data_IF_055980515780
#
_entry.id   IF_055980515780
#
_cell.length_a   1.000
_cell.length_b   1.000
_cell.length_c   1.000
_cell.angle_alpha   90.00
_cell.angle_beta   90.00
_cell.angle_gamma   90.00
#
_symmetry.space_group_name_H-M   'P 1'
#
loop_
_entity.id
_entity.type
_entity.pdbx_description
1 polymer ?
#
# COMPACT_ATOMS: atom_id res chain seq x y z
N UNK A 1 27.18 -28.51 19.60
CA UNK A 1 26.03 -28.43 18.64
C UNK A 1 25.68 -26.99 19.41
N UNK A 2 26.16 -25.87 18.38
CA UNK A 2 25.91 -24.84 18.98
C UNK A 2 24.99 -24.12 18.44
N UNK A 3 23.55 -23.76 19.39
CA UNK A 3 22.36 -22.77 18.37
C UNK A 3 22.70 -21.75 18.64
N UNK A 4 22.63 -21.23 17.19
CA UNK A 4 22.90 -19.72 17.11
C UNK A 4 21.17 -18.93 17.38
N UNK A 5 21.61 -17.74 18.22
CA UNK A 5 19.96 -16.99 18.79
C UNK A 5 20.11 -15.39 18.10
N UNK A 6 20.18 -15.95 16.74
CA UNK A 6 19.40 -15.08 15.36
C UNK A 6 18.44 -15.13 14.62
N UNK A 7 17.50 -15.17 15.33
CA UNK A 7 16.23 -15.32 14.99
C UNK A 7 14.84 -14.00 15.97
N UNK A 8 15.18 -13.45 16.12
CA UNK A 8 14.86 -12.24 17.26
C UNK A 8 13.78 -10.92 16.71
N UNK A 9 13.94 -11.20 14.98
CA UNK A 9 13.82 -10.27 14.53
C UNK A 9 13.35 -9.93 13.57
N UNK A 10 12.72 -11.30 12.70
CA UNK A 10 11.84 -11.40 11.51
C UNK A 10 10.41 -11.58 11.89
N UNK A 11 9.87 -10.46 11.65
CA UNK A 11 8.44 -10.18 11.79
C UNK A 11 7.91 -11.19 11.00
N UNK A 12 7.06 -12.15 11.28
CA UNK A 12 6.64 -13.63 10.60
C UNK A 12 4.95 -12.71 9.85
N UNK A 13 4.87 -13.08 8.94
CA UNK A 13 3.63 -12.95 7.82
C UNK A 13 2.34 -13.88 8.45
N UNK A 14 2.45 -14.98 8.78
CA UNK A 14 1.82 -15.67 9.23
C UNK A 14 0.13 -15.62 10.31
N UNK A 15 0.93 -14.97 11.18
CA UNK A 15 -0.34 -13.88 12.04
C UNK A 15 -1.60 -12.91 11.19
N UNK A 16 -0.70 -12.26 10.00
CA UNK A 16 -1.46 -11.66 9.46
C UNK A 16 -2.41 -12.13 8.36
N UNK A 17 -2.24 -13.44 7.72
CA UNK A 17 -2.92 -13.94 6.53
C UNK A 17 -3.64 -14.87 7.45
N UNK A 18 -3.46 -15.38 8.94
CA UNK A 18 -4.84 -15.95 9.74
C UNK A 18 -5.86 -14.48 10.24
N UNK A 19 -5.43 -13.43 10.14
CA UNK A 19 -6.41 -12.33 10.62
C UNK A 19 -7.13 -12.20 9.33
N UNK A 20 -6.38 -11.73 7.85
CA UNK A 20 -6.70 -11.25 6.84
C UNK A 20 -7.91 -12.25 6.03
N UNK A 21 -7.70 -13.69 6.11
CA UNK A 21 -8.60 -14.42 5.44
C UNK A 21 -8.43 -14.89 4.18
N UNK A 22 -8.98 -15.39 3.37
CA UNK A 22 -9.43 -15.80 2.11
C UNK A 22 -9.00 -15.20 0.78
N UNK A 23 -9.62 -13.78 1.29
CA UNK A 23 -8.90 -12.90 0.12
C UNK A 23 -7.19 -12.38 0.09
N UNK A 24 -7.40 -12.16 1.50
CA UNK A 24 -5.41 -11.95 1.88
C UNK A 24 -4.46 -12.86 1.34
N UNK A 25 -4.58 -14.19 1.64
CA UNK A 25 -4.33 -15.18 1.51
C UNK A 25 -4.01 -15.56 -0.11
N UNK A 26 -5.09 -15.61 -0.71
CA UNK A 26 -4.91 -15.26 -2.09
C UNK A 26 -4.40 -14.21 -2.72
N UNK A 27 -4.20 -13.20 -2.57
CA UNK A 27 -3.79 -11.92 -2.59
C UNK A 27 -2.04 -12.47 -2.40
N UNK A 28 -1.45 -12.77 -1.55
CA UNK A 28 -0.11 -13.31 -0.98
C UNK A 28 0.21 -14.33 -1.74
N UNK A 29 -0.10 -15.29 -1.99
CA UNK A 29 -0.45 -16.18 -2.68
C UNK A 29 0.17 -16.19 -4.62
N UNK A 30 -0.59 -15.01 -4.70
CA UNK A 30 -0.22 -14.80 -6.23
C UNK A 30 0.93 -13.77 -6.40
N UNK A 31 1.13 -12.87 -5.63
CA UNK A 31 2.10 -11.86 -4.88
C UNK A 31 3.75 -12.85 -4.99
N UNK A 32 3.61 -13.55 -3.49
CA UNK A 32 4.67 -14.58 -3.39
C UNK A 32 4.88 -15.69 -3.96
N UNK A 33 5.34 -15.65 -5.26
CA UNK A 33 5.86 -16.81 -6.07
C UNK A 33 5.37 -17.85 -5.11
N UNK A 34 5.20 -19.11 -6.21
CA UNK A 34 4.82 -20.59 -5.65
C UNK A 34 5.68 -20.91 -4.54
N UNK A 35 6.84 -20.57 -4.89
CA UNK A 35 8.00 -21.11 -4.05
C UNK A 35 8.39 -20.56 -2.67
N UNK A 36 8.01 -18.81 -2.57
CA UNK A 36 8.78 -17.82 -1.79
C UNK A 36 8.05 -17.86 -0.58
N UNK A 37 7.19 -18.51 -0.22
CA UNK A 37 5.60 -18.05 0.50
C UNK A 37 6.29 -18.70 2.44
N UNK A 38 7.65 -18.82 2.60
CA UNK A 38 8.04 -19.40 4.23
C UNK A 38 8.94 -18.41 4.34
N UNK A 39 9.57 -17.88 3.28
CA UNK A 39 10.58 -16.68 4.10
C UNK A 39 10.66 -15.70 3.43
N UNK A 40 9.50 -15.27 2.61
CA UNK A 40 9.68 -13.64 2.41
C UNK A 40 9.13 -12.74 3.38
N UNK A 41 10.38 -11.63 3.75
CA UNK A 41 10.33 -10.95 4.70
C UNK A 41 8.89 -10.24 5.10
N UNK A 42 8.67 -9.64 5.64
CA UNK A 42 7.35 -8.60 6.15
C UNK A 42 7.84 -7.53 5.34
N UNK A 43 8.89 -6.40 5.62
CA UNK A 43 8.66 -5.55 4.27
C UNK A 43 8.38 -5.66 3.13
N UNK A 44 9.09 -6.80 2.52
CA UNK A 44 9.13 -7.16 1.53
C UNK A 44 7.46 -7.48 0.63
N UNK A 45 6.54 -8.33 1.77
CA UNK A 45 5.21 -8.31 1.47
C UNK A 45 4.74 -6.78 1.51
N UNK A 46 4.89 -6.44 2.65
CA UNK A 46 4.28 -4.87 2.67
C UNK A 46 4.33 -4.26 1.47
N UNK A 47 6.05 -4.03 0.78
CA UNK A 47 5.94 -3.29 -0.19
C UNK A 47 5.16 -4.22 -1.84
N UNK A 48 5.24 -5.18 -1.51
CA UNK A 48 4.34 -5.96 -2.55
C UNK A 48 2.73 -5.93 -2.43
N UNK A 49 2.13 -5.52 -1.35
CA UNK A 49 1.02 -5.17 -1.39
C UNK A 49 1.10 -3.85 -1.49
N UNK A 50 1.80 -2.81 -1.05
CA UNK A 50 1.45 -1.56 -1.47
C UNK A 50 1.28 -1.39 -3.23
N UNK A 51 2.54 -1.76 -4.02
CA UNK A 51 2.37 -1.93 -5.41
C UNK A 51 0.97 -2.41 -5.84
N UNK A 52 0.55 -3.46 -5.72
CA UNK A 52 -0.92 -4.05 -6.20
C UNK A 52 -2.15 -3.25 -5.25
N UNK A 53 -1.98 -2.54 -4.37
CA UNK A 53 -3.21 -2.00 -3.44
C UNK A 53 -2.95 -0.29 -4.33
N UNK A 54 -1.68 0.01 -4.71
CA UNK A 54 -1.35 1.18 -4.97
C UNK A 54 -1.39 1.36 -6.55
N UNK A 55 -2.27 0.83 -7.18
CA UNK A 55 -1.87 0.68 -8.85
C UNK A 55 -1.62 2.13 -9.16
N UNK A 56 -0.67 2.59 -11.07
CA UNK A 56 -0.64 3.68 -11.52
C UNK A 56 -1.91 4.28 -11.45
N UNK A 57 -2.94 3.31 -11.50
CA UNK A 57 -4.52 3.74 -11.07
C UNK A 57 -5.09 4.64 -10.11
N UNK A 58 -4.19 4.67 -9.18
CA UNK A 58 -4.33 5.38 -8.19
C UNK A 58 -3.63 6.87 -8.30
N UNK A 59 -2.86 7.19 -8.30
CA UNK A 59 -2.11 7.99 -8.83
C UNK A 59 -3.01 8.97 -10.39
N UNK A 60 -3.23 8.11 -11.21
CA UNK A 60 -4.08 8.23 -12.77
C UNK A 60 -5.45 8.96 -11.73
N UNK A 61 -6.24 8.24 -10.98
CA UNK A 61 -7.60 8.87 -10.71
C UNK A 61 -7.27 9.91 -9.96
N UNK A 62 -5.97 9.96 -9.07
CA UNK A 62 -6.06 11.56 -8.03
C UNK A 62 -5.62 12.83 -9.20
N UNK A 63 -4.86 12.17 -10.00
CA UNK A 63 -4.31 13.47 -11.12
C UNK A 63 -5.37 13.67 -12.09
N UNK A 64 -6.62 13.24 -12.60
CA UNK A 64 -7.60 13.17 -12.90
C UNK A 64 -8.39 14.22 -12.25
N UNK A 65 -8.68 13.59 -11.07
CA UNK A 65 -9.27 14.47 -9.85
C UNK A 65 -8.54 15.71 -9.82
N UNK A 66 -7.75 16.07 -9.69
CA UNK A 66 -6.99 17.44 -9.12
C UNK A 66 -7.20 18.26 -10.65
N UNK A 67 -6.83 17.53 -12.22
CA UNK A 67 -6.89 18.35 -13.19
C UNK A 67 -8.72 18.64 -13.38
N UNK A 68 -9.87 18.09 -13.00
CA UNK A 68 -11.01 18.11 -12.88
C UNK A 68 -11.49 19.41 -11.85
N UNK A 69 -10.63 19.63 -10.71
CA UNK A 69 -11.13 21.00 -10.13
C UNK A 69 -11.34 22.45 -10.43
N UNK A 70 -12.29 22.85 -10.53
CA UNK A 70 -12.93 24.21 -10.69
C UNK A 70 -13.25 24.96 -9.39
N UNK A 71 -12.28 26.32 -9.60
CA UNK A 71 -12.84 27.07 -8.27
C UNK A 71 -14.60 27.55 -8.33
N UNK A 72 -15.22 27.52 -6.99
CA UNK A 72 -17.00 27.98 -7.17
C UNK A 72 -16.59 29.50 -7.11
N UNK A 73 -17.61 30.34 -7.98
CA UNK A 73 -17.34 31.61 -8.04
C UNK A 73 -17.35 32.44 -7.09
N UNK A 74 -17.76 32.20 -5.87
CA UNK A 74 -17.89 32.50 -4.78
C UNK A 74 -16.96 32.06 -3.28
N UNK A 75 -15.72 31.46 -3.68
CA UNK A 75 -15.00 31.24 -3.12
C UNK A 75 -13.45 31.82 -3.40
N UNK A 76 -13.38 31.99 -2.39
CA UNK A 76 -11.80 32.31 -1.95
C UNK A 76 -10.43 31.90 -2.59
N UNK A 77 -9.55 32.84 -3.28
CA UNK A 77 -8.15 31.77 -4.38
C UNK A 77 -7.82 31.34 -3.40
N UNK A 78 -7.23 31.60 -1.95
CA UNK A 78 -6.32 31.25 -1.39
C UNK A 78 -7.47 29.84 -0.32
N UNK A 79 -8.97 29.89 -0.04
CA UNK A 79 -9.37 28.38 -0.22
C UNK A 79 -9.30 27.16 -1.17
N UNK A 80 -9.20 28.11 -2.64
CA UNK A 80 -9.60 26.90 -3.41
C UNK A 80 -8.12 26.24 -3.88
N UNK A 81 -6.30 27.03 -3.62
CA UNK A 81 -5.37 26.77 -3.52
C UNK A 81 -5.03 25.71 -2.30
N UNK A 82 -5.27 26.01 -1.33
CA UNK A 82 -5.50 24.82 0.12
C UNK A 82 -6.08 23.66 -0.74
N UNK A 83 -7.37 23.28 -1.14
CA UNK A 83 -8.33 21.98 -1.53
C UNK A 83 -7.12 21.71 -2.63
N UNK A 84 -6.47 22.23 -3.92
CA UNK A 84 -5.30 21.83 -4.74
C UNK A 84 -3.93 21.04 -4.15
N UNK A 85 -3.34 21.78 -3.03
CA UNK A 85 -2.58 21.44 -2.24
C UNK A 85 -3.02 20.21 -1.92
N UNK A 86 -3.97 19.94 -0.83
CA UNK A 86 -4.29 18.76 -0.19
C UNK A 86 -4.72 17.51 -1.35
N UNK A 87 -5.10 17.85 -2.58
CA UNK A 87 -5.44 17.08 -3.35
C UNK A 87 -4.32 16.60 -4.36
N UNK A 88 -3.06 17.52 -3.94
CA UNK A 88 -1.63 17.19 -4.72
C UNK A 88 -0.60 16.06 -3.86
N UNK A 89 -1.25 16.35 -2.41
CA UNK A 89 -0.53 15.54 -1.66
C UNK A 89 -0.79 14.32 -1.35
N UNK A 90 -2.10 13.66 -2.17
CA UNK A 90 -2.23 12.15 -2.49
C UNK A 90 -1.53 11.53 -3.53
#
# INVERSE_FOLDING_TARGET
MVRHPERRNAKSIGPILTLGGRGLYSVVKNLALPNVSVELPFEKLKSLLLDHILPVDFQATERAKFNSMIRAANMPCRKFILQLNKQASK
#
